data_IF_208833552909
#
_entry.id   IF_208833552909
#
_cell.length_a   1.000
_cell.length_b   1.000
_cell.length_c   1.000
_cell.angle_alpha   90.00
_cell.angle_beta   90.00
_cell.angle_gamma   90.00
#
_symmetry.space_group_name_H-M   'P 1'
#
loop_
_entity.id
_entity.type
_entity.pdbx_description
1 polymer ?
#
# COMPACT_ATOMS: atom_id res chain seq x y z
N UNK A 1 -20.61 -35.19 4.54
CA UNK A 1 -21.96 -35.17 4.93
C UNK A 1 -22.12 -36.18 5.97
N UNK A 2 -22.10 -34.93 7.53
CA UNK A 2 -22.09 -36.16 8.86
C UNK A 2 -23.65 -36.14 9.23
N UNK A 3 -24.12 -37.17 10.18
CA UNK A 3 -25.03 -37.07 10.57
C UNK A 3 -25.16 -37.18 11.96
N UNK A 4 -25.91 -36.13 12.48
CA UNK A 4 -26.12 -35.65 13.70
C UNK A 4 -27.37 -36.42 14.55
N UNK A 5 -27.45 -36.92 15.54
CA UNK A 5 -28.70 -37.50 16.05
C UNK A 5 -28.91 -37.12 17.40
N UNK A 6 -30.14 -36.63 18.07
CA UNK A 6 -30.32 -36.25 19.05
C UNK A 6 -30.76 -37.00 19.71
N UNK A 7 -30.75 -36.72 21.48
CA UNK A 7 -31.47 -37.82 22.08
C UNK A 7 -33.07 -38.12 21.99
N UNK A 8 -33.72 -37.17 20.98
CA UNK A 8 -35.23 -37.79 21.09
C UNK A 8 -35.48 -38.52 19.64
N UNK A 9 -34.33 -38.79 18.98
CA UNK A 9 -34.18 -39.23 17.47
C UNK A 9 -34.48 -37.83 16.21
N UNK A 10 -34.26 -36.68 16.72
CA UNK A 10 -33.63 -35.62 15.65
C UNK A 10 -32.79 -36.35 15.17
N UNK A 11 -32.37 -35.59 13.78
CA UNK A 11 -31.64 -35.87 12.86
C UNK A 11 -31.30 -34.48 11.79
N UNK A 12 -29.96 -33.71 12.62
CA UNK A 12 -29.44 -33.01 11.84
C UNK A 12 -28.39 -33.23 10.79
N UNK A 13 -27.98 -32.89 9.75
CA UNK A 13 -27.05 -33.06 8.89
C UNK A 13 -26.06 -31.72 8.41
N UNK A 14 -24.60 -31.91 8.70
CA UNK A 14 -23.81 -30.92 8.45
C UNK A 14 -22.78 -31.12 7.25
N UNK A 15 -22.43 -30.56 6.26
CA UNK A 15 -21.83 -30.47 5.34
C UNK A 15 -19.93 -29.95 5.68
N UNK A 16 -19.09 -30.95 5.47
CA UNK A 16 -17.87 -30.62 5.62
C UNK A 16 -17.79 -29.45 4.57
N UNK A 17 -17.15 -28.74 5.37
CA UNK A 17 -16.45 -27.26 4.69
C UNK A 17 -17.75 -26.36 3.96
N UNK A 18 -18.84 -26.56 4.45
CA UNK A 18 -19.99 -25.21 4.29
C UNK A 18 -19.36 -23.97 4.50
N UNK A 19 -19.79 -23.01 3.74
CA UNK A 19 -19.34 -21.89 4.05
C UNK A 19 -20.03 -20.59 4.26
N UNK A 20 -20.29 -19.94 5.44
CA UNK A 20 -21.31 -19.08 5.70
C UNK A 20 -21.78 -17.55 4.47
N UNK A 21 -20.61 -17.15 4.12
CA UNK A 21 -20.65 -16.41 3.11
C UNK A 21 -20.03 -16.89 1.44
N UNK A 22 -20.53 -16.01 0.04
CA UNK A 22 -20.52 -16.36 -0.62
C UNK A 22 -18.53 -15.81 -1.16
N UNK A 23 -17.76 -16.43 -1.83
CA UNK A 23 -16.95 -15.67 -1.94
C UNK A 23 -16.77 -14.32 -2.70
N UNK A 24 -16.59 -13.24 -2.20
CA UNK A 24 -15.84 -12.07 -2.74
C UNK A 24 -14.91 -12.08 -4.11
N UNK A 25 -15.14 -11.96 -5.12
CA UNK A 25 -14.03 -11.71 -6.29
C UNK A 25 -13.79 -10.11 -6.26
N UNK A 26 -14.46 -9.08 -6.01
CA UNK A 26 -14.11 -7.89 -6.87
C UNK A 26 -13.65 -7.08 -5.27
N UNK A 27 -12.68 -7.24 -4.31
CA UNK A 27 -11.85 -6.58 -3.00
C UNK A 27 -11.79 -5.26 -2.87
N UNK A 28 -11.86 -4.92 -4.20
CA UNK A 28 -11.83 -3.35 -4.43
C UNK A 28 -12.25 -2.84 -5.59
N UNK A 29 -13.67 -3.27 -5.76
CA UNK A 29 -15.15 -2.30 -6.11
C UNK A 29 -14.88 -1.06 -5.50
N UNK A 30 -15.52 -0.29 -6.17
CA UNK A 30 -15.72 0.47 -7.67
C UNK A 30 -14.43 0.61 -8.44
N UNK A 31 -13.02 0.78 -7.48
CA UNK A 31 -11.87 1.54 -7.93
C UNK A 31 -10.96 0.65 -9.18
N UNK A 32 -11.05 -0.83 -8.56
CA UNK A 32 -9.79 -1.47 -9.46
C UNK A 32 -10.74 -2.91 -9.89
N UNK A 33 -10.34 -3.07 -11.84
CA UNK A 33 -11.40 -4.75 -12.21
C UNK A 33 -10.34 -5.73 -10.83
N UNK A 34 -10.52 -6.83 -11.18
CA UNK A 34 -9.73 -7.73 -10.58
C UNK A 34 -8.59 -8.29 -11.53
N UNK A 35 -8.56 -7.96 -12.68
CA UNK A 35 -7.55 -8.05 -14.00
C UNK A 35 -6.17 -6.94 -13.28
N UNK A 36 -6.59 -5.85 -12.55
CA UNK A 36 -5.64 -4.47 -12.59
C UNK A 36 -4.97 -4.89 -11.19
N UNK A 37 -5.27 -5.93 -10.13
CA UNK A 37 -4.52 -6.09 -9.03
C UNK A 37 -3.40 -6.71 -9.26
N UNK A 38 -2.25 -6.29 -9.02
CA UNK A 38 -0.90 -7.01 -8.97
C UNK A 38 -0.44 -8.13 -8.50
N UNK A 39 0.19 -9.46 -9.05
CA UNK A 39 0.27 -10.36 -8.70
C UNK A 39 0.88 -10.49 -7.02
N UNK A 40 1.57 -9.41 -6.62
CA UNK A 40 2.04 -9.13 -5.52
C UNK A 40 1.30 -8.91 -4.00
N UNK A 41 0.00 -8.33 -4.31
CA UNK A 41 -1.08 -8.21 -3.58
C UNK A 41 -2.18 -9.34 -3.06
N UNK A 42 -1.13 -10.39 -2.56
CA UNK A 42 -1.48 -11.66 -2.36
C UNK A 42 -2.37 -11.92 -1.49
N UNK A 43 -3.10 -11.06 -1.18
CA UNK A 43 -4.54 -10.80 0.15
C UNK A 43 -5.92 -11.76 -0.48
N UNK A 44 -6.29 -11.25 -2.04
CA UNK A 44 -6.78 -11.70 -3.21
C UNK A 44 -6.34 -13.19 -3.36
N UNK A 45 -5.43 -13.85 -3.55
CA UNK A 45 -4.82 -15.11 -3.46
C UNK A 45 -4.77 -15.63 -2.52
N UNK A 46 -4.60 -15.05 -1.13
CA UNK A 46 -4.51 -15.89 0.20
C UNK A 46 -6.23 -16.12 0.79
N UNK A 47 -7.28 -15.15 0.24
CA UNK A 47 -8.75 -15.14 0.51
C UNK A 47 -9.07 -16.72 -0.22
N UNK A 48 -8.75 -16.44 -1.48
CA UNK A 48 -9.24 -17.25 -2.59
C UNK A 48 -8.75 -18.59 -2.54
N UNK A 49 -7.60 -19.13 -2.14
CA UNK A 49 -7.00 -20.05 -1.79
C UNK A 49 -7.48 -20.97 -0.44
N UNK A 50 -7.66 -19.51 0.72
CA UNK A 50 -8.26 -19.85 1.79
C UNK A 50 -9.89 -20.39 1.75
N UNK A 51 -10.17 -20.15 0.88
CA UNK A 51 -12.04 -20.30 0.68
C UNK A 51 -11.88 -21.45 -0.04
N UNK A 52 -11.76 -21.66 -1.21
CA UNK A 52 -11.52 -22.80 -2.10
C UNK A 52 -10.54 -24.30 -1.88
N UNK A 53 -9.53 -23.99 -1.42
CA UNK A 53 -8.64 -25.12 -1.15
C UNK A 53 -8.02 -25.91 0.25
N UNK A 54 -8.36 -24.47 1.22
CA UNK A 54 -8.11 -25.06 2.66
C UNK A 54 -9.22 -25.92 3.19
N UNK A 55 -9.05 -27.28 3.45
CA UNK A 55 -9.87 -28.18 4.14
C UNK A 55 -9.93 -28.47 5.20
N UNK A 56 -9.10 -27.80 6.22
CA UNK A 56 -8.93 -27.68 7.63
C UNK A 56 -10.24 -27.21 8.66
N UNK A 57 -10.13 -27.53 10.22
CA UNK A 57 -10.94 -26.84 10.61
C UNK A 57 -10.76 -25.24 11.00
N UNK A 58 -11.35 -24.11 10.43
CA UNK A 58 -11.08 -22.53 10.06
C UNK A 58 -10.82 -22.15 11.96
N UNK A 59 -11.97 -22.42 12.32
CA UNK A 59 -12.04 -22.09 14.01
C UNK A 59 -10.66 -22.43 14.53
N UNK A 60 -10.74 -23.73 14.90
CA UNK A 60 -9.42 -23.89 15.67
C UNK A 60 -8.12 -23.29 15.07
N UNK A 61 -8.35 -23.37 13.43
CA UNK A 61 -6.89 -22.58 12.77
C UNK A 61 -6.91 -21.12 13.18
N UNK A 62 -7.69 -20.42 13.47
CA UNK A 62 -7.71 -18.74 14.11
C UNK A 62 -7.26 -18.92 15.44
N UNK A 63 -7.80 -19.72 16.19
CA UNK A 63 -7.35 -19.97 17.60
C UNK A 63 -5.85 -20.21 17.87
N UNK A 64 -5.66 -21.18 16.83
CA UNK A 64 -4.13 -21.83 16.82
C UNK A 64 -3.23 -20.43 16.01
N UNK A 65 -3.67 -19.83 15.32
CA UNK A 65 -2.73 -18.99 14.80
C UNK A 65 -2.79 -17.59 15.95
N UNK A 66 -3.82 -17.33 16.59
CA UNK A 66 -3.64 -16.56 17.52
C UNK A 66 -2.59 -16.90 19.07
N UNK A 67 -2.77 -18.04 18.91
CA UNK A 67 -1.81 -18.74 20.11
C UNK A 67 -0.19 -18.08 19.72
N UNK A 68 -0.07 -18.25 18.59
CA UNK A 68 0.78 -18.76 17.47
C UNK A 68 1.81 -18.04 17.87
N UNK A 69 0.70 -16.51 17.22
CA UNK A 69 0.93 -14.81 17.87
C UNK A 69 1.96 -14.64 18.79
N UNK A 70 1.16 -14.54 19.91
CA UNK A 70 1.37 -14.50 21.04
C UNK A 70 2.59 -15.04 21.51
N UNK A 71 3.16 -16.53 21.43
CA UNK A 71 3.87 -17.54 21.72
C UNK A 71 4.48 -17.06 21.24
N UNK A 72 5.45 -15.87 19.74
CA UNK A 72 6.33 -16.22 19.10
C UNK A 72 6.02 -14.56 19.24
N UNK A 73 6.46 -13.63 20.44
CA UNK A 73 6.87 -11.99 20.97
C UNK A 73 5.67 -11.45 20.52
N UNK A 74 4.26 -11.53 19.65
CA UNK A 74 3.37 -11.11 19.45
C UNK A 74 2.43 -10.17 20.90
N UNK A 75 2.24 -9.10 21.04
CA UNK A 75 1.08 -8.35 21.84
C UNK A 75 0.26 -7.46 21.01
N UNK A 76 -0.28 -6.56 21.87
CA UNK A 76 -1.36 -5.84 21.53
C UNK A 76 -0.79 -4.45 20.82
N UNK A 77 0.59 -4.16 20.32
CA UNK A 77 1.22 -3.58 20.15
C UNK A 77 1.43 -3.44 18.29
N UNK A 78 1.64 -4.90 18.13
CA UNK A 78 1.84 -5.40 16.71
C UNK A 78 0.75 -6.38 16.59
N UNK A 79 -0.29 -6.78 16.83
CA UNK A 79 -1.57 -7.52 16.52
C UNK A 79 -2.00 -6.87 15.26
N UNK A 80 -1.96 -7.71 14.05
CA UNK A 80 -2.47 -7.06 12.98
C UNK A 80 -3.73 -6.92 12.66
N UNK A 81 -4.16 -5.92 12.20
CA UNK A 81 -5.50 -4.98 11.85
C UNK A 81 -6.48 -6.05 10.99
N UNK A 82 -5.91 -6.69 9.98
CA UNK A 82 -6.67 -7.41 9.79
C UNK A 82 -6.40 -9.36 10.32
N UNK A 83 -7.67 -10.06 10.09
CA UNK A 83 -8.07 -11.15 11.09
C UNK A 83 -7.05 -12.22 10.11
N UNK A 84 -7.24 -12.27 8.66
CA UNK A 84 -6.42 -13.27 7.96
C UNK A 84 -4.90 -13.20 7.77
N UNK A 85 -4.41 -11.51 8.35
CA UNK A 85 -2.67 -11.79 8.49
C UNK A 85 -2.36 -12.56 9.24
N UNK A 86 -2.20 -12.89 10.45
CA UNK A 86 -2.61 -13.99 11.40
C UNK A 86 -2.55 -15.58 10.87
N UNK A 87 -3.84 -15.59 10.18
CA UNK A 87 -3.93 -17.50 9.85
C UNK A 87 -2.56 -17.21 8.71
N UNK A 88 -2.59 -16.46 7.96
CA UNK A 88 -1.70 -16.62 6.85
C UNK A 88 -0.33 -16.84 7.15
N UNK A 89 0.30 -15.87 8.43
CA UNK A 89 1.56 -16.29 8.59
C UNK A 89 1.56 -17.47 8.74
N UNK A 90 0.77 -18.38 9.89
CA UNK A 90 0.69 -19.11 10.49
C UNK A 90 0.69 -20.55 10.10
N UNK A 91 -0.01 -20.47 8.30
CA UNK A 91 -0.22 -21.38 7.29
C UNK A 91 0.94 -21.46 6.75
N UNK A 92 1.68 -20.01 6.15
CA UNK A 92 3.25 -19.92 5.54
C UNK A 92 3.68 -20.72 6.32
N UNK A 93 3.93 -20.35 8.25
CA UNK A 93 5.28 -20.98 8.72
C UNK A 93 4.87 -22.49 8.52
N UNK A 94 3.61 -23.43 8.76
CA UNK A 94 3.72 -24.76 9.11
C UNK A 94 3.89 -24.90 7.32
N UNK A 95 4.17 -24.47 6.44
CA UNK A 95 4.57 -24.79 5.04
C UNK A 95 3.15 -25.12 4.07
N UNK A 96 2.08 -25.05 4.48
CA UNK A 96 0.56 -25.12 4.34
C UNK A 96 0.19 -24.16 3.09
N UNK A 97 0.79 -23.04 3.51
CA UNK A 97 0.41 -21.86 2.26
C UNK A 97 2.01 -21.07 1.43
N UNK A 98 2.04 -21.12 0.71
CA UNK A 98 3.28 -20.34 -0.22
C UNK A 98 2.46 -19.06 -1.08
N UNK A 99 2.77 -18.24 -0.97
CA UNK A 99 2.65 -16.88 -1.67
C UNK A 99 2.92 -17.10 -2.83
N UNK A 100 2.30 -17.03 -4.22
CA UNK A 100 2.57 -17.25 -5.70
C UNK A 100 3.63 -16.05 -5.89
N UNK A 101 4.50 -15.35 -5.26
CA UNK A 101 5.26 -14.72 -5.25
C UNK A 101 6.63 -15.00 -6.50
N UNK A 102 6.23 -14.12 -7.92
CA UNK A 102 7.87 -14.54 -9.12
C UNK A 102 8.87 -13.62 -8.04
N UNK A 103 10.28 -14.21 -8.49
CA UNK A 103 10.99 -13.39 -8.42
C UNK A 103 11.04 -12.77 -10.17
N UNK A 104 12.34 -11.88 -10.07
CA UNK A 104 12.93 -11.08 -11.54
C UNK A 104 13.80 -11.95 -11.49
N UNK A 105 14.05 -12.67 -12.95
CA UNK A 105 15.53 -12.85 -13.45
C UNK A 105 16.44 -12.08 -14.12
N UNK A 106 16.08 -10.58 -14.18
CA UNK A 106 16.86 -9.50 -14.82
C UNK A 106 16.95 -8.41 -13.95
N UNK A 107 17.94 -7.92 -14.20
CA UNK A 107 18.00 -6.21 -13.63
C UNK A 107 17.42 -5.44 -14.38
N UNK A 108 16.50 -4.42 -13.80
CA UNK A 108 15.65 -3.68 -14.37
C UNK A 108 16.39 -2.50 -14.77
N UNK A 109 16.17 -1.25 -15.81
CA UNK A 109 16.33 0.02 -15.47
C UNK A 109 15.99 0.36 -14.65
N UNK A 110 17.09 1.53 -13.99
CA UNK A 110 16.28 2.63 -13.41
C UNK A 110 16.20 2.27 -11.50
N UNK A 111 16.94 0.77 -11.65
CA UNK A 111 16.36 0.35 -10.27
C UNK A 111 18.33 0.31 -10.01
N UNK A 112 18.48 0.55 -8.52
CA UNK A 112 19.51 0.23 -7.72
C UNK A 112 19.69 -0.96 -6.73
N UNK A 113 20.59 -1.62 -6.72
CA UNK A 113 20.88 -2.70 -6.03
C UNK A 113 21.07 -2.14 -4.60
N UNK A 114 20.30 -2.68 -3.58
CA UNK A 114 20.65 -2.16 -1.91
C UNK A 114 20.28 -3.49 -1.27
N UNK A 115 21.78 -3.73 -0.37
CA UNK A 115 21.78 -5.01 0.62
C UNK A 115 20.99 -4.18 1.73
N UNK A 116 20.16 -5.25 2.30
CA UNK A 116 19.70 -4.96 3.11
C UNK A 116 19.27 -5.95 4.26
N UNK A 117 19.99 -7.18 4.17
CA UNK A 117 20.71 -8.03 5.42
C UNK A 117 22.21 -9.01 4.43
N UNK A 118 22.96 -9.70 5.47
CA UNK A 118 24.25 -10.28 5.01
C UNK A 118 23.53 -11.33 3.55
N UNK A 119 22.01 -11.66 3.55
CA UNK A 119 21.59 -12.67 2.43
C UNK A 119 20.65 -12.45 1.45
N UNK A 120 19.94 -10.89 2.08
CA UNK A 120 19.12 -10.49 1.04
C UNK A 120 19.80 -8.79 0.83
N UNK A 121 19.68 -8.96 -1.14
CA UNK A 121 19.61 -7.50 -1.73
C UNK A 121 18.00 -7.91 -2.10
N UNK A 122 17.57 -6.58 -2.23
CA UNK A 122 16.81 -5.75 -3.21
C UNK A 122 17.01 -5.04 -4.16
N UNK A 123 15.97 -4.57 -5.35
CA UNK A 123 16.28 -3.91 -6.51
C UNK A 123 15.21 -2.69 -5.98
N UNK A 124 15.78 -1.18 -6.12
CA UNK A 124 14.78 -0.62 -5.42
C UNK A 124 14.72 0.44 -6.38
N UNK A 125 13.91 1.26 -7.12
CA UNK A 125 13.66 2.50 -8.09
C UNK A 125 13.59 3.57 -7.32
N UNK A 126 14.32 5.23 -8.22
CA UNK A 126 14.07 6.18 -7.36
C UNK A 126 12.35 6.20 -7.66
N UNK A 127 11.84 7.63 -6.70
CA UNK A 127 10.22 7.86 -6.86
C UNK A 127 9.75 7.71 -8.23
N UNK A 128 8.85 7.39 -8.06
CA UNK A 128 8.48 7.57 -9.72
C UNK A 128 7.71 8.87 -9.89
N UNK A 129 8.13 9.46 -11.47
CA UNK A 129 7.60 10.94 -11.03
C UNK A 129 6.32 11.46 -12.22
N UNK A 130 5.94 12.55 -12.12
CA UNK A 130 5.04 12.67 -12.79
C UNK A 130 4.83 12.76 -13.92
N UNK A 131 6.62 12.36 -14.75
CA UNK A 131 6.46 12.23 -16.17
C UNK A 131 6.22 10.71 -16.57
N UNK A 132 6.22 9.73 -15.58
CA UNK A 132 6.22 8.64 -15.48
C UNK A 132 5.04 8.05 -15.67
N UNK A 133 3.94 8.86 -14.55
CA UNK A 133 2.74 9.05 -14.67
C UNK A 133 1.92 9.39 -15.92
N UNK A 134 2.33 10.55 -16.70
CA UNK A 134 1.72 11.20 -17.61
C UNK A 134 2.35 9.70 -19.22
N UNK A 135 3.21 9.45 -18.99
CA UNK A 135 3.13 8.10 -19.96
C UNK A 135 2.45 6.94 -19.70
N UNK A 136 2.15 6.95 -18.38
CA UNK A 136 1.26 5.54 -18.02
C UNK A 136 -0.45 6.38 -18.35
N UNK A 137 -0.60 7.16 -17.98
CA UNK A 137 -1.84 7.72 -18.68
C UNK A 137 -2.11 8.31 -20.14
N UNK A 138 -1.20 7.86 -20.61
CA UNK A 138 -1.34 8.34 -22.68
C UNK A 138 -1.60 6.47 -23.06
N UNK A 139 -1.11 5.57 -22.66
CA UNK A 139 -1.25 4.29 -23.11
C UNK A 139 -2.66 3.41 -22.26
N UNK A 140 -3.15 4.20 -20.89
CA UNK A 140 -4.22 3.61 -20.20
C UNK A 140 -5.15 4.42 -20.00
N UNK A 141 -5.95 4.99 -21.01
CA UNK A 141 -6.68 6.11 -21.17
C UNK A 141 -7.93 5.69 -20.84
N UNK A 142 -8.44 4.48 -20.71
CA UNK A 142 -9.62 3.84 -20.24
C UNK A 142 -10.06 3.56 -19.33
N UNK A 143 -8.73 3.04 -18.34
CA UNK A 143 -8.48 3.40 -16.82
C UNK A 143 -8.81 5.05 -16.64
N UNK A 144 -8.20 5.64 -16.67
CA UNK A 144 -8.34 7.19 -16.67
C UNK A 144 -9.51 8.07 -16.60
N UNK A 145 -10.31 7.57 -18.03
CA UNK A 145 -11.40 7.96 -18.19
C UNK A 145 -13.20 7.16 -17.05
N UNK A 146 -12.54 6.00 -16.63
CA UNK A 146 -13.28 5.10 -16.03
C UNK A 146 -12.89 5.56 -14.22
N UNK A 147 -11.78 6.23 -13.97
CA UNK A 147 -11.82 6.44 -12.25
C UNK A 147 -12.39 7.59 -12.14
N UNK A 148 -13.17 7.08 -11.13
CA UNK A 148 -14.14 7.84 -10.36
C UNK A 148 -14.39 7.56 -9.05
N UNK A 149 -14.82 8.74 -8.06
CA UNK A 149 -14.81 8.54 -6.33
C UNK A 149 -13.52 8.42 -5.63
N UNK A 150 -12.55 9.15 -6.42
CA UNK A 150 -11.09 9.32 -6.03
C UNK A 150 -10.59 10.67 -6.16
N UNK A 151 -9.87 11.10 -5.22
CA UNK A 151 -9.31 12.72 -5.43
C UNK A 151 -9.12 12.74 -7.56
N UNK A 152 -9.25 14.11 -7.31
CA UNK A 152 -8.89 14.71 -8.47
C UNK A 152 -7.09 14.95 -8.51
N UNK A 153 -5.98 13.98 -9.13
CA UNK A 153 -4.76 13.87 -9.29
C UNK A 153 -4.13 15.50 -9.99
N UNK A 154 -5.24 15.87 -10.74
CA UNK A 154 -4.65 17.09 -11.62
C UNK A 154 -3.83 18.39 -10.80
N UNK A 155 -4.89 18.51 -9.80
CA UNK A 155 -4.58 19.59 -8.86
C UNK A 155 -3.66 19.10 -8.10
N UNK A 156 -2.87 18.00 -7.44
CA UNK A 156 -1.88 17.68 -6.72
C UNK A 156 -0.80 17.04 -7.58
N UNK A 157 -0.99 17.49 -9.25
CA UNK A 157 0.40 16.86 -9.85
C UNK A 157 1.02 18.23 -10.84
N UNK A 158 1.39 19.07 -9.70
CA UNK A 158 1.29 20.16 -11.47
C UNK A 158 2.54 20.49 -10.76
N UNK A 159 3.36 20.12 -10.22
CA UNK A 159 5.27 20.72 -9.92
C UNK A 159 5.71 19.93 -11.49
N UNK A 160 7.30 20.67 -11.52
CA UNK A 160 7.95 19.84 -12.56
C UNK A 160 7.79 18.13 -12.98
N UNK A 161 7.60 17.87 -13.86
CA UNK A 161 7.39 16.77 -14.32
C UNK A 161 8.24 15.13 -13.86
N UNK A 162 9.86 15.95 -13.08
CA UNK A 162 10.90 15.44 -12.92
C UNK A 162 10.28 14.93 -11.06
N UNK A 163 9.40 16.05 -10.28
CA UNK A 163 8.98 15.52 -9.07
C UNK A 163 8.09 14.11 -9.11
N UNK A 164 8.33 13.73 -8.24
CA UNK A 164 7.48 12.19 -7.78
C UNK A 164 6.41 12.79 -7.62
N UNK A 165 5.33 12.00 -8.39
CA UNK A 165 3.66 11.91 -8.60
C UNK A 165 2.87 11.36 -7.33
N UNK A 166 2.14 11.92 -6.81
CA UNK A 166 1.00 11.76 -5.72
C UNK A 166 -0.32 11.30 -6.27
N UNK A 167 -0.16 10.02 -5.42
CA UNK A 167 -1.72 9.24 -6.32
C UNK A 167 -2.21 8.54 -5.43
N UNK A 168 -3.79 7.97 -5.76
CA UNK A 168 -4.13 7.07 -4.40
C UNK A 168 -3.57 5.92 -4.78
N UNK A 169 -3.95 4.83 -3.70
CA UNK A 169 -3.42 3.60 -3.58
C UNK A 169 -3.57 2.65 -5.11
N UNK A 170 -4.88 2.58 -5.15
CA UNK A 170 -5.43 1.93 -6.11
C UNK A 170 -4.73 2.53 -7.63
N UNK A 171 -4.33 4.15 -7.90
CA UNK A 171 -3.56 4.31 -8.68
C UNK A 171 -2.51 3.42 -9.06
N UNK A 172 -1.72 3.81 -7.73
CA UNK A 172 -0.26 2.91 -7.29
C UNK A 172 -0.68 1.09 -8.01
N UNK A 173 -1.52 0.80 -7.29
CA UNK A 173 -1.58 -0.51 -8.20
C UNK A 173 -2.27 -0.81 -9.20
N UNK A 174 -3.19 0.27 -10.00
CA UNK A 174 -3.51 -0.27 -11.08
C UNK A 174 -1.88 0.11 -12.27
N UNK A 175 -1.18 1.27 -11.70
CA UNK A 175 0.61 1.51 -12.28
C UNK A 175 1.23 0.33 -12.03
N UNK A 176 1.57 0.00 -11.03
CA UNK A 176 2.18 -1.56 -10.83
C UNK A 176 2.15 -2.66 -11.96
N UNK A 177 0.82 -2.93 -11.98
CA UNK A 177 0.12 -4.26 -12.62
C UNK A 177 0.56 -3.42 -14.09
N UNK A 178 0.64 -2.52 -14.79
CA UNK A 178 0.85 -2.05 -16.11
C UNK A 178 2.51 -2.06 -16.12
N UNK A 179 3.30 -1.76 -15.23
CA UNK A 179 4.24 -1.37 -15.31
C UNK A 179 5.14 -3.23 -15.67
N UNK A 180 4.38 -3.91 -14.80
CA UNK A 180 4.86 -6.16 -14.42
C UNK A 180 4.37 -6.01 -15.93
N UNK A 181 3.49 -5.48 -16.91
CA UNK A 181 2.89 -6.21 -17.94
C UNK A 181 4.28 -5.68 -18.95
N UNK A 182 4.35 -4.90 -18.85
CA UNK A 182 5.23 -3.79 -19.77
C UNK A 182 6.58 -4.44 -19.92
N UNK A 183 7.52 -4.81 -18.84
CA UNK A 183 8.87 -4.90 -18.40
C UNK A 183 8.56 -6.43 -18.17
N UNK A 184 7.93 -7.65 -18.17
CA UNK A 184 7.80 -8.63 -18.04
C UNK A 184 7.96 -9.11 -16.43
N UNK A 185 7.85 -8.04 -15.45
CA UNK A 185 8.28 -7.89 -14.16
C UNK A 185 7.32 -8.54 -13.00
N UNK A 186 7.85 -8.48 -11.67
CA UNK A 186 6.95 -8.68 -10.66
C UNK A 186 7.47 -7.70 -9.22
N UNK A 187 7.69 -6.23 -9.75
CA UNK A 187 7.78 -5.10 -8.70
C UNK A 187 6.43 -5.56 -8.07
N UNK A 188 6.72 -4.91 -6.81
CA UNK A 188 5.93 -4.46 -5.63
C UNK A 188 6.28 -3.29 -4.97
N UNK A 189 5.41 -2.48 -4.23
CA UNK A 189 6.25 -1.87 -2.97
C UNK A 189 7.05 -2.05 -2.06
N UNK A 190 7.94 -1.62 -1.24
CA UNK A 190 8.43 -1.64 -0.15
C UNK A 190 7.68 -1.59 0.60
N UNK A 191 8.04 -2.76 1.72
CA UNK A 191 7.19 -2.84 2.68
C UNK A 191 7.64 -2.49 4.14
N UNK A 192 7.27 -2.05 5.70
CA UNK A 192 7.56 -0.76 6.27
C UNK A 192 9.23 -1.12 6.99
N UNK A 193 9.61 -2.01 6.90
CA UNK A 193 11.08 -2.63 7.42
C UNK A 193 12.02 -2.60 6.64
N UNK A 194 11.44 -2.85 5.04
CA UNK A 194 12.60 -2.32 3.87
C UNK A 194 12.79 -1.22 4.21
N UNK A 195 11.58 0.19 4.12
CA UNK A 195 10.91 1.03 3.58
C UNK A 195 12.46 1.57 4.55
N UNK A 196 12.23 1.53 6.38
CA UNK A 196 12.91 1.82 7.51
C UNK A 196 14.41 1.83 7.36
N UNK A 197 15.06 0.81 6.69
CA UNK A 197 16.21 0.20 6.32
C UNK A 197 16.84 1.05 5.83
N UNK A 198 16.27 1.43 4.01
CA UNK A 198 17.01 2.26 3.06
C UNK A 198 16.83 3.48 3.33
N UNK A 199 15.89 4.20 4.27
CA UNK A 199 16.01 5.02 4.83
C UNK A 199 17.12 5.93 5.41
N UNK A 200 17.66 7.13 5.00
CA UNK A 200 18.34 8.38 5.88
C UNK A 200 18.25 8.80 7.01
N UNK A 201 16.63 8.16 7.53
CA UNK A 201 15.91 8.97 8.54
C UNK A 201 15.55 8.01 9.74
N UNK A 202 15.56 8.92 10.49
CA UNK A 202 15.22 7.79 11.62
C UNK A 202 13.67 8.26 12.00
N UNK A 203 13.34 7.21 12.81
CA UNK A 203 11.94 7.47 13.33
C UNK A 203 11.86 8.22 14.39
N UNK A 204 11.18 9.56 14.71
CA UNK A 204 11.01 10.34 15.84
C UNK A 204 9.84 10.43 16.09
N UNK A 205 9.51 11.25 17.28
CA UNK A 205 8.15 11.67 17.26
C UNK A 205 7.65 12.96 16.37
N UNK A 206 6.86 13.08 16.39
CA UNK A 206 6.63 14.23 15.62
C UNK A 206 6.19 15.59 16.48
N UNK A 207 7.52 16.78 15.82
CA UNK A 207 7.32 18.04 16.02
C UNK A 207 6.36 18.81 15.13
N UNK A 208 5.94 19.97 15.26
CA UNK A 208 5.11 20.67 15.57
C UNK A 208 5.19 20.72 13.70
N UNK A 209 3.88 20.55 12.76
CA UNK A 209 3.59 20.45 11.72
C UNK A 209 3.59 21.90 10.86
N UNK A 210 4.94 21.83 10.46
CA UNK A 210 5.53 23.13 10.07
C UNK A 210 4.74 23.07 8.42
N UNK A 211 4.55 24.04 7.40
CA UNK A 211 3.69 24.02 6.47
C UNK A 211 4.58 24.39 5.01
N UNK A 212 6.01 25.02 5.06
CA UNK A 212 6.95 25.33 4.83
C UNK A 212 7.35 24.57 3.24
N UNK A 213 6.94 23.02 3.30
CA UNK A 213 7.36 22.43 2.32
C UNK A 213 6.21 22.37 0.94
N UNK A 214 5.14 22.92 1.11
CA UNK A 214 3.93 22.71 0.41
C UNK A 214 3.25 24.23 0.98
N UNK A 215 2.92 24.71 -0.98
CA UNK A 215 2.04 25.86 -1.42
C UNK A 215 0.53 25.16 -2.26
N UNK A 216 0.00 26.05 -1.45
CA UNK A 216 -1.95 26.18 -1.91
C UNK A 216 -1.46 27.38 -2.39
N UNK A 217 -2.43 27.34 -4.10
CA UNK A 217 -2.88 27.95 -4.78
C UNK A 217 -4.47 27.73 -5.32
N UNK A 218 -5.10 28.78 -4.59
CA UNK A 218 -6.55 29.08 -4.73
C UNK A 218 -6.57 30.32 -4.66
N UNK A 219 -8.02 31.23 -5.47
CA UNK A 219 -8.37 32.49 -5.68
C UNK A 219 -7.16 33.47 -5.83
N UNK A 220 -6.36 32.98 -6.82
CA UNK A 220 -5.49 33.75 -7.19
C UNK A 220 -4.22 34.18 -6.68
N UNK A 221 -4.16 33.49 -4.92
CA UNK A 221 -3.56 33.29 -4.08
C UNK A 221 -2.30 32.15 -3.65
N UNK A 222 -0.90 32.37 -3.48
CA UNK A 222 0.00 31.27 -2.78
C UNK A 222 -0.26 31.20 -1.96
N UNK A 223 -0.61 30.82 -0.89
CA UNK A 223 -0.34 30.49 0.68
C UNK A 223 0.44 29.12 1.14
N UNK A 224 1.36 29.03 2.40
CA UNK A 224 1.56 28.00 2.88
C UNK A 224 0.69 27.67 3.63
N UNK A 225 0.09 28.50 4.61
CA UNK A 225 -1.10 28.05 5.27
C UNK A 225 -2.11 26.68 4.73
N UNK A 226 -2.75 26.39 5.72
CA UNK A 226 -3.85 25.32 4.95
C UNK A 226 -5.27 26.03 4.25
N UNK A 227 -5.61 25.67 3.53
CA UNK A 227 -7.02 26.41 3.08
C UNK A 227 -8.41 25.63 3.97
N UNK A 228 -8.89 27.39 4.56
CA UNK A 228 -10.48 26.70 5.26
C UNK A 228 -11.36 26.05 4.62
N UNK A 229 -11.71 25.35 5.57
CA UNK A 229 -12.66 24.54 5.12
C UNK A 229 -13.92 24.79 4.18
N UNK A 230 -13.79 23.86 3.03
CA UNK A 230 -14.68 24.48 1.62
C UNK A 230 -15.62 22.93 1.47
N UNK A 231 -16.59 23.10 0.69
CA UNK A 231 -16.96 22.16 -0.64
C UNK A 231 -16.04 21.10 -1.25
N UNK A 232 -16.38 19.85 -1.24
CA UNK A 232 -15.43 18.73 -1.78
C UNK A 232 -15.43 19.65 -3.41
N UNK A 233 -15.75 19.94 -4.29
CA UNK A 233 -15.68 20.46 -5.64
C UNK A 233 -14.45 21.43 -5.65
N UNK A 234 -14.41 22.45 -4.33
CA UNK A 234 -13.83 23.39 -4.53
C UNK A 234 -12.62 23.24 -4.31
N UNK A 235 -12.41 22.37 -3.22
CA UNK A 235 -11.25 21.32 -1.93
C UNK A 235 -10.19 20.51 -3.38
N UNK A 236 -10.68 19.88 -4.23
CA UNK A 236 -10.52 19.21 -5.37
C UNK A 236 -9.85 20.19 -6.23
N UNK A 237 -10.10 21.09 -6.55
CA UNK A 237 -9.73 22.46 -7.71
C UNK A 237 -8.42 23.36 -6.80
N UNK A 238 -7.98 23.24 -5.29
CA UNK A 238 -7.12 23.60 -5.63
C UNK A 238 -5.51 23.17 -5.42
N UNK A 239 -4.98 23.61 -5.93
CA UNK A 239 -3.50 23.08 -6.23
C UNK A 239 -2.64 23.37 -4.62
N UNK A 240 -2.06 21.93 -4.84
CA UNK A 240 -1.32 22.08 -4.19
C UNK A 240 0.45 20.88 -4.64
N UNK A 241 1.20 22.06 -4.33
CA UNK A 241 2.62 21.62 -4.80
C UNK A 241 4.00 21.57 -3.81
N UNK A 242 4.75 21.38 -3.94
CA UNK A 242 5.87 21.81 -3.26
C UNK A 242 6.66 22.76 -3.20
N UNK A 243 7.04 23.37 -2.02
CA UNK A 243 7.48 24.96 -2.50
C UNK A 243 9.02 24.78 -3.17
N UNK A 244 9.40 26.17 -3.78
CA UNK A 244 10.38 26.00 -4.53
C UNK A 244 11.99 25.30 -4.06
N UNK A 245 11.79 25.20 -2.62
CA UNK A 245 13.07 25.28 -1.98
C UNK A 245 13.04 23.73 -1.37
N UNK A 246 11.94 22.92 -1.67
CA UNK A 246 12.27 21.62 -1.38
C UNK A 246 13.92 20.92 -1.33
N UNK A 247 13.88 20.19 -0.14
CA UNK A 247 14.90 19.57 -0.08
C UNK A 247 14.63 18.10 -0.34
N UNK A 248 15.95 17.59 -1.43
CA UNK A 248 16.26 16.03 -1.73
C UNK A 248 17.37 15.45 -1.08
N UNK A 249 17.60 14.40 -0.20
CA UNK A 249 18.75 13.97 0.04
C UNK A 249 18.57 12.54 -0.96
N UNK A 250 19.65 12.09 -1.11
CA UNK A 250 20.42 11.20 -1.78
C UNK A 250 20.94 9.81 -0.89
N UNK A 251 20.55 9.00 -0.62
CA UNK A 251 21.24 7.75 0.02
C UNK A 251 21.05 6.72 -0.73
N UNK A 252 21.87 5.77 -0.54
CA UNK A 252 21.97 4.40 -1.36
C UNK A 252 21.66 4.74 -2.79
N UNK A 253 22.54 5.62 -3.09
CA UNK A 253 21.77 5.81 -5.17
C UNK A 253 20.34 6.37 -4.81
N UNK A 254 19.43 6.10 -4.26
CA UNK A 254 18.27 7.18 -4.46
C UNK A 254 17.70 7.79 -3.83
N UNK A 255 17.34 8.62 -4.09
CA UNK A 255 16.52 9.93 -3.71
C UNK A 255 15.42 9.69 -2.27
N UNK A 256 15.47 10.42 -1.83
CA UNK A 256 13.93 11.09 -0.57
C UNK A 256 13.86 12.49 -0.52
N UNK A 257 12.59 12.75 -0.53
CA UNK A 257 11.80 14.42 -0.16
C UNK A 257 12.37 14.33 1.41
N UNK A 258 13.22 15.23 1.90
CA UNK A 258 13.24 15.26 3.44
C UNK A 258 12.12 16.20 3.35
N UNK A 259 10.93 15.97 3.38
CA UNK A 259 9.53 16.74 4.23
C UNK A 259 8.64 15.66 5.03
N UNK A 260 8.17 16.40 6.30
CA UNK A 260 7.10 16.13 6.60
C UNK A 260 5.59 15.71 6.17
N UNK A 261 5.82 16.58 4.45
CA UNK A 261 4.13 16.73 3.90
C UNK A 261 4.17 15.71 2.51
N UNK A 262 5.48 15.43 2.64
CA UNK A 262 5.45 14.03 2.04
C UNK A 262 5.55 12.55 2.70
N UNK A 263 4.60 11.63 1.98
CA UNK A 263 4.83 10.00 2.48
C UNK A 263 4.89 9.34 1.00
N UNK A 264 5.08 8.37 1.49
CA UNK A 264 5.43 6.96 0.28
C UNK A 264 4.53 6.06 0.80
N UNK A 265 3.90 5.25 -0.39
CA UNK A 265 2.67 4.04 -0.05
C UNK A 265 3.44 3.05 0.04
N UNK A 266 3.39 2.23 1.23
CA UNK A 266 3.62 1.10 1.21
C UNK A 266 3.27 0.06 1.11
N UNK A 267 3.93 -1.67 1.11
CA UNK A 267 3.19 -2.53 0.87
C UNK A 267 2.12 -3.08 1.84
N UNK A 268 2.15 -2.87 2.79
CA UNK A 268 0.74 -2.70 3.62
C UNK A 268 0.10 -2.04 3.83
N UNK A 269 -0.19 -1.06 2.56
CA UNK A 269 -1.27 -0.59 2.15
C UNK A 269 -1.46 0.77 3.16
N UNK A 270 -0.08 0.99 4.10
CA UNK A 270 -0.24 2.39 4.59
C UNK A 270 0.57 3.18 3.40
N UNK A 271 1.26 4.63 4.50
CA UNK A 271 1.92 5.32 4.05
C UNK A 271 2.77 5.82 5.48
N UNK A 272 4.11 6.06 5.29
CA UNK A 272 5.51 6.20 5.50
C UNK A 272 5.63 7.54 4.99
N UNK A 273 5.81 8.51 6.31
CA UNK A 273 6.25 10.31 6.32
C UNK A 273 7.88 10.10 6.19
N UNK A 274 8.29 11.10 4.79
CA UNK A 274 9.54 10.65 4.43
C UNK A 274 10.76 10.98 5.38
N UNK A 275 10.47 12.26 5.84
CA UNK A 275 11.67 12.57 7.31
C UNK A 275 11.43 11.98 8.20
N UNK A 276 10.40 11.21 9.05
CA UNK A 276 9.96 11.45 10.57
C UNK A 276 9.87 9.82 10.72
N UNK A 277 10.05 8.57 9.30
CA UNK A 277 9.31 7.50 9.25
C UNK A 277 8.01 7.44 10.31
N UNK A 278 7.00 8.38 10.65
CA UNK A 278 5.71 8.16 10.99
C UNK A 278 5.06 7.54 10.09
N UNK A 279 3.49 7.25 10.49
CA UNK A 279 2.35 7.14 9.85
C UNK A 279 2.17 7.99 8.73
N UNK A 280 1.08 8.05 7.94
CA UNK A 280 0.20 9.17 7.73
C UNK A 280 -0.16 10.16 8.61
N UNK A 281 -0.75 9.70 9.84
CA UNK A 281 -0.77 10.94 10.70
C UNK A 281 -0.23 11.82 11.49
N UNK A 282 1.48 10.60 11.58
CA UNK A 282 2.38 11.07 12.27
C UNK A 282 2.45 10.39 13.72
N UNK A 283 2.09 9.06 14.02
CA UNK A 283 2.47 8.76 14.66
C UNK A 283 3.43 7.20 14.63
N UNK A 284 3.84 6.92 15.80
CA UNK A 284 4.95 5.88 15.50
C UNK A 284 4.49 4.06 15.12
N UNK A 285 3.28 4.33 14.64
CA UNK A 285 2.60 3.23 14.39
C UNK A 285 1.99 3.03 13.01
N UNK A 286 3.09 2.91 12.01
CA UNK A 286 2.69 3.36 10.76
C UNK A 286 2.03 1.98 9.78
N UNK A 287 1.98 0.88 10.42
CA UNK A 287 0.54 -0.10 9.79
C UNK A 287 -0.10 -0.25 10.44
N UNK A 288 -0.28 0.50 11.54
CA UNK A 288 -1.56 0.66 11.62
C UNK A 288 -2.47 1.88 11.10
N UNK A 289 -1.95 2.86 11.12
CA UNK A 289 -2.65 4.15 10.65
C UNK A 289 -2.71 4.04 9.19
N UNK A 290 -3.53 2.82 8.70
CA UNK A 290 -4.05 3.07 7.11
C UNK A 290 -4.47 4.42 6.66
N UNK A 291 -4.50 5.26 6.03
CA UNK A 291 -5.00 6.26 5.17
C UNK A 291 -6.37 5.83 4.19
N UNK A 292 -7.33 6.45 3.90
CA UNK A 292 -8.54 6.25 3.19
C UNK A 292 -7.70 6.15 1.53
N UNK A 293 -7.30 4.81 0.89
CA UNK A 293 -6.78 4.22 -0.41
C UNK A 293 -6.81 4.69 -1.35
N UNK A 294 -8.30 5.63 -1.69
CA UNK A 294 -8.93 6.43 -2.61
C UNK A 294 -8.15 7.93 -1.99
N UNK A 295 -7.51 8.10 -1.39
CA UNK A 295 -7.39 9.48 -1.56
C UNK A 295 -5.39 9.72 -1.54
N UNK A 296 -5.36 10.73 -2.48
CA UNK A 296 -3.68 11.54 -2.43
C UNK A 296 -3.13 12.25 -1.52
N UNK A 297 -3.74 11.93 -0.28
CA UNK A 297 -3.59 12.47 1.09
C UNK A 297 -3.58 13.66 0.84
N UNK A 298 -4.38 14.72 -0.18
CA UNK A 298 -4.26 16.25 -0.10
C UNK A 298 -5.30 16.25 0.79
N UNK A 299 -6.29 15.72 1.72
CA UNK A 299 -6.93 16.11 2.62
C UNK A 299 -6.23 16.69 3.66
N UNK A 300 -5.04 15.93 4.19
CA UNK A 300 -4.27 16.13 5.26
C UNK A 300 -3.07 16.66 4.75
N UNK A 301 -2.40 17.66 3.50
CA UNK A 301 -1.74 18.43 3.28
C UNK A 301 -1.03 17.71 3.25
N UNK A 302 -0.69 16.25 2.58
CA UNK A 302 0.39 15.55 2.44
C UNK A 302 0.40 14.88 0.84
N UNK A 303 1.41 14.78 0.08
CA UNK A 303 1.45 14.35 -1.15
C UNK A 303 2.02 12.86 -0.53
N UNK A 304 1.32 11.94 -1.27
CA UNK A 304 1.77 10.58 -1.29
C UNK A 304 2.12 9.59 -2.70
N UNK A 305 3.56 9.65 -2.71
CA UNK A 305 3.97 9.08 -3.41
C UNK A 305 4.50 7.79 -3.30
N UNK A 306 5.43 7.10 -4.62
CA UNK A 306 5.40 5.54 -4.08
C UNK A 306 7.01 5.15 -4.70
N UNK A 307 7.96 4.41 -4.81
CA UNK A 307 8.95 3.81 -5.62
C UNK A 307 8.04 2.14 -5.38
N UNK A 308 9.33 1.66 -6.71
CA UNK A 308 9.39 0.26 -6.77
C UNK A 308 10.48 -0.97 -6.14
N UNK A 309 10.07 -1.81 -6.15
CA UNK A 309 11.32 -2.91 -5.96
C UNK A 309 10.89 -4.23 -6.07
N UNK A 310 12.15 -4.82 -5.99
CA UNK A 310 11.32 -6.60 -6.94
C UNK A 310 12.97 -7.16 -5.79
N UNK A 311 12.66 -8.47 -5.70
CA UNK A 311 13.66 -9.67 -5.04
C UNK A 311 14.42 -10.01 -6.94
N UNK A 312 15.24 -9.86 -6.96
CA UNK A 312 16.75 -11.07 -7.88
C UNK A 312 16.51 -12.41 -7.63
#
# INVERSE_FOLDING_TARGET
MVFLKGENGEYDFVYKNQRSELFEHQIYSPFLKRSDIPYFDDEYHFKRWFYFEYQGFRRELSHLSEIHFYKNGGDVQNYPTREFDLIKKYLTNKGMYTSPQKKNNEELSGFNKIKISNCKSIMVSNLITINDWSIFCKENQDYIKNRKGMDDLKSINTDNDNMPVSLTFYDVLKYINWFNQKHNANVRLLNFDEYKFISPFEQTDRNEWKHEDIEFIYDEKISTEPPPYMEEEKFQKIIMRFSKDIKIMMHNHINFIESDRFAEWILEKACVRSKTLTSFYGDKSVIRAVPPLDCSGKYKYTKIGFRLCYDL
#
